data_IF_440453749626
#
_entry.id   IF_440453749626
#
_cell.length_a   1.000
_cell.length_b   1.000
_cell.length_c   1.000
_cell.angle_alpha   90.00
_cell.angle_beta   90.00
_cell.angle_gamma   90.00
#
_symmetry.space_group_name_H-M   'P 1'
#
loop_
_entity.id
_entity.type
_entity.pdbx_description
1 polymer ?
#
# COMPACT_ATOMS: atom_id res chain seq x y z
N UNK A 1 25.64 -12.08 85.09
CA UNK A 1 24.39 -11.36 85.26
C UNK A 1 24.39 -10.97 83.98
N UNK A 2 23.17 -10.71 82.68
CA UNK A 2 23.10 -9.56 81.71
C UNK A 2 23.36 -10.22 80.47
N UNK A 3 22.61 -10.63 79.81
CA UNK A 3 22.72 -11.41 78.19
C UNK A 3 22.38 -10.24 77.53
N UNK A 4 23.46 -9.38 76.46
CA UNK A 4 22.96 -8.42 75.65
C UNK A 4 23.06 -9.07 74.11
N UNK A 5 21.91 -9.30 73.44
CA UNK A 5 21.54 -9.86 71.98
C UNK A 5 22.04 -8.25 71.58
N UNK A 6 23.24 -8.75 70.49
CA UNK A 6 23.17 -8.15 69.05
C UNK A 6 22.08 -8.19 68.19
N UNK A 7 21.21 -7.48 67.97
CA UNK A 7 20.63 -8.01 66.50
C UNK A 7 21.79 -7.08 65.41
N UNK A 8 21.65 -8.21 64.89
CA UNK A 8 22.71 -7.71 63.29
C UNK A 8 21.74 -7.65 61.97
N UNK A 9 21.05 -6.26 61.80
CA UNK A 9 20.09 -6.18 60.55
C UNK A 9 20.81 -6.68 59.71
N UNK A 10 20.71 -7.37 58.61
CA UNK A 10 21.11 -7.69 56.90
C UNK A 10 20.47 -6.85 56.10
N UNK A 11 21.06 -5.71 55.71
CA UNK A 11 20.42 -4.79 54.63
C UNK A 11 20.34 -5.26 53.13
N UNK A 12 19.45 -6.27 52.69
CA UNK A 12 19.68 -6.72 51.55
C UNK A 12 19.22 -5.51 50.56
N UNK A 13 19.98 -5.28 49.93
CA UNK A 13 20.20 -4.47 48.71
C UNK A 13 19.26 -4.92 47.55
N UNK A 14 18.11 -4.92 47.02
CA UNK A 14 17.61 -5.30 46.15
C UNK A 14 18.49 -4.50 44.75
N UNK A 15 19.28 -4.73 43.81
CA UNK A 15 19.29 -4.42 42.41
C UNK A 15 18.22 -4.79 41.77
N UNK A 16 17.52 -3.61 41.64
CA UNK A 16 16.67 -3.36 40.65
C UNK A 16 17.10 -3.69 39.20
N UNK A 17 17.91 -4.77 38.62
CA UNK A 17 17.46 -4.54 37.18
C UNK A 17 16.47 -4.13 36.52
N UNK A 18 16.61 -2.89 35.77
CA UNK A 18 15.70 -2.20 34.96
C UNK A 18 16.30 -2.68 33.44
N UNK A 19 15.89 -4.00 32.69
CA UNK A 19 15.92 -4.37 32.28
C UNK A 19 15.46 -3.79 31.01
N UNK A 20 15.62 -2.73 30.47
CA UNK A 20 14.60 -2.13 29.42
C UNK A 20 14.69 -3.13 28.10
N UNK A 21 13.35 -4.01 28.10
CA UNK A 21 12.73 -4.49 27.23
C UNK A 21 12.62 -3.43 26.05
N UNK A 22 13.36 -4.25 25.04
CA UNK A 22 13.03 -3.45 23.67
C UNK A 22 11.79 -3.72 23.69
N UNK A 23 10.64 -1.98 23.22
CA UNK A 23 9.07 -2.95 22.94
C UNK A 23 9.35 -3.32 21.65
N UNK A 24 9.05 -4.89 21.29
CA UNK A 24 8.64 -5.11 20.29
C UNK A 24 7.57 -4.73 19.73
N UNK A 25 6.89 -4.52 18.69
CA UNK A 25 5.56 -3.51 18.22
C UNK A 25 4.78 -4.84 18.29
N UNK A 26 5.06 -5.76 18.47
CA UNK A 26 4.08 -7.06 18.47
C UNK A 26 3.49 -7.58 19.96
N UNK A 27 2.20 -7.22 19.71
CA UNK A 27 1.91 -7.69 21.57
C UNK A 27 2.29 -9.67 21.56
N UNK A 28 3.05 -9.66 22.45
CA UNK A 28 3.36 -11.44 22.55
C UNK A 28 2.53 -12.00 23.17
N UNK A 29 1.34 -11.49 23.90
CA UNK A 29 0.52 -12.40 25.01
C UNK A 29 -0.61 -12.96 24.15
N UNK A 30 -1.12 -12.84 22.99
CA UNK A 30 -2.65 -13.18 22.52
C UNK A 30 -1.82 -13.99 21.33
N UNK A 31 -1.66 -15.42 21.19
CA UNK A 31 -0.75 -15.78 20.51
C UNK A 31 -1.89 -16.67 19.66
N UNK A 32 -3.46 -16.85 19.76
CA UNK A 32 -4.27 -17.79 19.69
C UNK A 32 -5.10 -17.33 18.37
N UNK A 33 -5.14 -15.88 18.37
CA UNK A 33 -6.14 -15.51 17.57
C UNK A 33 -5.86 -14.36 15.72
N UNK A 34 -4.47 -14.79 15.66
CA UNK A 34 -3.81 -13.81 15.19
C UNK A 34 -3.65 -14.89 13.43
N UNK A 35 -4.45 -14.28 12.47
CA UNK A 35 -4.66 -14.54 11.21
C UNK A 35 -4.29 -13.96 9.97
N UNK A 36 -3.68 -14.88 9.29
CA UNK A 36 -3.12 -14.17 7.72
C UNK A 36 -4.24 -14.18 6.47
N UNK A 37 -4.72 -13.37 6.33
CA UNK A 37 -5.76 -13.79 5.20
C UNK A 37 -4.87 -13.40 4.17
N UNK A 38 -4.82 -14.22 2.78
CA UNK A 38 -4.00 -13.61 1.37
C UNK A 38 -5.11 -13.83 0.29
N UNK A 39 -4.25 -13.50 -0.71
CA UNK A 39 -5.54 -13.36 -2.21
C UNK A 39 -4.49 -14.56 -3.05
N UNK A 40 -5.02 -15.87 -3.68
CA UNK A 40 -4.49 -16.20 -4.83
C UNK A 40 -5.24 -15.82 -6.07
N UNK A 41 -4.94 -15.58 -7.24
CA UNK A 41 -5.71 -15.43 -8.91
C UNK A 41 -5.13 -16.64 -9.41
N UNK A 42 -6.51 -17.22 -9.80
CA UNK A 42 -6.12 -18.74 -10.59
C UNK A 42 -7.30 -18.41 -11.65
N UNK A 43 -7.12 -18.69 -12.76
CA UNK A 43 -8.02 -18.04 -14.09
C UNK A 43 -8.62 -16.35 -13.92
N UNK A 44 -9.99 -17.05 -13.78
CA UNK A 44 -10.48 -15.73 -13.62
C UNK A 44 -11.25 -14.90 -12.59
N UNK A 45 -10.59 -16.02 -11.26
CA UNK A 45 -11.00 -16.08 -10.21
C UNK A 45 -9.92 -15.82 -8.71
N UNK A 46 -10.06 -14.31 -8.19
CA UNK A 46 -9.31 -14.32 -6.83
C UNK A 46 -9.97 -15.48 -5.29
N UNK A 47 -9.19 -16.37 -5.13
CA UNK A 47 -9.14 -16.88 -3.88
C UNK A 47 -8.95 -16.27 -2.37
N UNK A 48 -10.06 -15.90 -1.80
CA UNK A 48 -9.63 -15.49 -0.28
C UNK A 48 -9.82 -16.29 0.62
N UNK A 49 -8.59 -16.76 1.34
CA UNK A 49 -8.78 -17.35 2.82
C UNK A 49 -8.17 -16.94 3.47
N UNK A 50 -8.40 -17.59 4.98
CA UNK A 50 -7.36 -17.05 6.08
C UNK A 50 -6.14 -18.56 6.24
N UNK A 51 -4.99 -18.15 7.06
CA UNK A 51 -4.03 -18.70 7.72
C UNK A 51 -4.32 -18.72 8.74
N UNK A 52 -3.82 -19.70 9.70
CA UNK A 52 -3.04 -19.18 10.97
C UNK A 52 -1.47 -19.53 11.22
N UNK A 53 -0.51 -19.99 10.59
CA UNK A 53 0.46 -20.40 10.16
C UNK A 53 1.02 -19.76 8.85
N UNK A 54 2.12 -18.69 8.60
CA UNK A 54 2.96 -18.73 7.73
C UNK A 54 3.75 -19.84 6.94
N UNK A 55 4.10 -20.86 7.80
CA UNK A 55 4.84 -22.08 7.28
C UNK A 55 4.39 -23.34 6.96
N UNK A 56 3.33 -23.18 5.97
CA UNK A 56 2.40 -23.80 5.41
C UNK A 56 3.10 -24.18 3.44
N UNK A 57 3.44 -25.52 3.72
CA UNK A 57 4.10 -25.91 2.31
C UNK A 57 2.83 -26.02 1.23
N UNK A 58 1.85 -26.01 1.60
CA UNK A 58 0.63 -25.92 0.38
C UNK A 58 -0.50 -25.06 0.79
N UNK A 59 -0.83 -24.62 -0.11
CA UNK A 59 -2.02 -23.69 -0.22
C UNK A 59 -3.31 -24.29 -0.48
N UNK A 60 -4.39 -24.26 -0.50
CA UNK A 60 -5.71 -24.89 -1.03
C UNK A 60 -6.44 -23.73 -1.32
N UNK A 61 -7.54 -23.72 -2.53
CA UNK A 61 -9.03 -23.02 -2.55
C UNK A 61 -9.48 -23.52 -1.93
N UNK A 62 -9.58 -24.22 -1.24
CA UNK A 62 -11.08 -25.12 -0.40
C UNK A 62 -11.31 -24.35 0.35
N UNK A 63 -12.34 -24.29 0.72
CA UNK A 63 -13.16 -22.74 2.03
C UNK A 63 -12.97 -21.72 1.36
N UNK A 64 -12.23 -20.93 0.55
CA UNK A 64 -12.00 -20.14 0.25
C UNK A 64 -13.00 -18.74 -0.04
N UNK A 65 -13.19 -17.84 -0.08
CA UNK A 65 -13.93 -17.00 -0.50
C UNK A 65 -13.65 -16.51 -1.96
N UNK A 66 -14.58 -16.43 -3.27
CA UNK A 66 -14.41 -16.51 -4.55
C UNK A 66 -14.91 -15.15 -4.99
N UNK A 67 -13.77 -14.40 -5.51
CA UNK A 67 -14.29 -13.27 -6.26
C UNK A 67 -13.76 -12.71 -7.71
N UNK A 68 -13.63 -12.27 -8.30
CA UNK A 68 -13.16 -11.80 -9.71
C UNK A 68 -12.00 -11.61 -9.73
N UNK A 69 -11.29 -11.79 -10.57
CA UNK A 69 -9.68 -11.62 -10.76
C UNK A 69 -9.56 -10.32 -10.46
N UNK A 70 -8.28 -9.70 -10.34
CA UNK A 70 -8.03 -7.99 -10.03
C UNK A 70 -9.10 -7.69 -8.95
N UNK A 71 -8.74 -8.29 -7.93
CA UNK A 71 -9.75 -8.80 -6.13
C UNK A 71 -8.66 -8.14 -5.36
N UNK A 72 -8.37 -6.99 -4.46
CA UNK A 72 -7.54 -6.53 -3.68
C UNK A 72 -7.27 -6.74 -2.63
N UNK A 73 -6.99 -6.75 -1.63
CA UNK A 73 -7.09 -6.78 -0.01
C UNK A 73 -6.59 -5.64 0.60
N UNK A 74 -7.37 -5.51 1.38
CA UNK A 74 -6.77 -4.55 2.83
C UNK A 74 -7.30 -4.55 3.92
N UNK A 75 -6.65 -4.21 5.34
CA UNK A 75 -6.90 -4.38 6.64
C UNK A 75 -6.70 -3.43 7.14
N UNK A 76 -7.46 -2.91 8.07
CA UNK A 76 -8.07 -1.66 9.01
C UNK A 76 -9.20 -2.31 9.75
N UNK A 77 -8.56 -1.69 11.37
CA UNK A 77 -9.24 -1.84 12.65
C UNK A 77 -10.00 -3.12 12.67
N UNK A 78 -9.17 -4.12 12.42
CA UNK A 78 -9.28 -6.08 12.45
C UNK A 78 -10.21 -6.32 11.44
N UNK A 79 -10.47 -5.95 10.45
CA UNK A 79 -11.50 -5.89 9.32
C UNK A 79 -10.59 -6.07 7.91
N UNK A 80 -11.18 -7.29 7.63
CA UNK A 80 -10.44 -7.33 5.87
C UNK A 80 -11.64 -6.63 4.79
N UNK A 81 -11.13 -6.21 4.40
CA UNK A 81 -11.48 -5.20 3.05
C UNK A 81 -11.15 -6.10 1.27
N UNK A 82 -12.25 -6.45 0.78
CA UNK A 82 -12.00 -6.96 -0.55
C UNK A 82 -12.51 -5.97 -1.59
N UNK A 83 -11.87 -5.35 -2.61
CA UNK A 83 -12.26 -4.56 -3.36
C UNK A 83 -11.89 -4.99 -4.89
N UNK A 84 -13.05 -5.42 -5.41
CA UNK A 84 -13.37 -6.25 -7.12
C UNK A 84 -13.15 -4.61 -7.79
N UNK A 85 -12.18 -4.70 -8.47
CA UNK A 85 -11.74 -3.41 -9.82
C UNK A 85 -12.78 -3.56 -10.95
N UNK A 86 -12.59 -4.94 -11.26
CA UNK A 86 -14.08 -5.10 -12.34
C UNK A 86 -14.78 -5.03 -12.37
N UNK A 87 -15.75 -5.44 -10.67
CA UNK A 87 -16.75 -5.45 -10.58
C UNK A 87 -17.65 -4.02 -9.85
N UNK A 88 -16.30 -3.23 -9.99
CA UNK A 88 -16.91 -2.20 -9.44
C UNK A 88 -17.32 -2.46 -7.53
N UNK A 89 -16.87 -3.43 -6.89
CA UNK A 89 -17.47 -4.24 -5.25
C UNK A 89 -16.59 -3.54 -4.84
N UNK A 90 -16.98 -3.52 -2.98
CA UNK A 90 -16.23 -3.24 -1.82
C UNK A 90 -17.13 -4.18 -0.98
N UNK A 91 -16.44 -4.83 -0.72
CA UNK A 91 -16.84 -5.97 0.36
C UNK A 91 -15.79 -5.49 1.77
N UNK A 92 -16.86 -6.07 2.91
CA UNK A 92 -16.36 -6.15 4.47
C UNK A 92 -16.43 -7.48 5.13
N UNK A 93 -15.50 -7.47 5.35
CA UNK A 93 -15.23 -8.83 6.51
C UNK A 93 -15.03 -8.92 8.04
N UNK A 94 -15.08 -9.72 8.81
CA UNK A 94 -14.19 -9.92 10.25
C UNK A 94 -13.88 -11.40 10.44
N UNK A 95 -12.97 -11.63 10.72
CA UNK A 95 -12.36 -12.76 11.58
C UNK A 95 -13.24 -13.21 12.58
N UNK A 96 -14.30 -14.58 12.48
CA UNK A 96 -14.57 -14.81 13.38
C UNK A 96 -14.59 -16.65 13.06
N UNK A 97 -13.64 -17.02 14.39
CA UNK A 97 -13.98 -18.59 14.91
C UNK A 97 -12.98 -19.04 13.32
N UNK A 98 -12.11 -18.36 12.93
CA UNK A 98 -11.19 -18.89 11.77
C UNK A 98 -12.12 -18.69 10.19
N UNK A 99 -13.45 -17.78 10.29
CA UNK A 99 -13.50 -17.80 9.32
C UNK A 99 -13.94 -15.91 9.04
N UNK A 100 -13.93 -16.14 7.23
CA UNK A 100 -14.77 -14.63 7.16
C UNK A 100 -15.60 -14.38 7.09
N UNK A 101 -16.42 -13.43 8.11
CA UNK A 101 -18.15 -12.97 7.70
C UNK A 101 -18.34 -11.72 7.69
N UNK A 102 -19.02 -12.05 6.35
CA UNK A 102 -19.10 -10.70 5.76
C UNK A 102 -20.26 -9.96 6.90
N UNK A 103 -19.57 -8.77 6.93
CA UNK A 103 -20.37 -8.13 8.57
C UNK A 103 -21.29 -6.77 8.09
N UNK A 104 -20.81 -6.13 6.31
CA UNK A 104 -22.07 -5.23 5.44
C UNK A 104 -22.52 -5.47 4.64
N UNK A 105 -23.55 -5.48 4.31
CA UNK A 105 -23.53 -5.32 2.60
C UNK A 105 -23.20 -5.13 1.48
N UNK A 106 -22.85 -5.42 0.49
CA UNK A 106 -21.77 -5.06 -0.34
C UNK A 106 -21.70 -3.90 -0.95
N UNK A 107 -20.89 -2.90 -0.72
CA UNK A 107 -20.96 -1.54 -1.26
C UNK A 107 -20.72 -1.37 -2.97
N UNK A 108 -21.46 -1.04 -3.78
CA UNK A 108 -21.69 -0.99 -4.93
C UNK A 108 -21.20 0.27 -5.68
N UNK A 109 -19.97 0.33 -6.42
CA UNK A 109 -19.68 1.71 -6.83
C UNK A 109 -20.03 1.47 -8.37
N UNK A 110 -19.63 2.98 -9.14
CA UNK A 110 -20.22 2.97 -10.35
C UNK A 110 -19.64 1.93 -11.47
N UNK A 111 -20.44 1.80 -12.26
CA UNK A 111 -20.06 0.99 -13.29
C UNK A 111 -19.04 2.04 -14.12
N UNK A 112 -17.80 1.24 -14.95
CA UNK A 112 -16.14 1.38 -15.11
C UNK A 112 -15.73 2.04 -14.18
N UNK A 113 -15.65 2.79 -12.87
CA UNK A 113 -14.99 3.29 -11.46
C UNK A 113 -13.54 2.48 -11.78
N UNK A 114 -13.41 1.38 -11.89
CA UNK A 114 -12.33 0.10 -12.04
C UNK A 114 -11.43 0.90 -10.21
N UNK A 115 -12.15 0.84 -9.46
CA UNK A 115 -11.44 1.39 -8.23
C UNK A 115 -10.15 0.14 -7.98
N UNK A 116 -8.87 0.73 -7.93
CA UNK A 116 -7.58 0.05 -7.52
C UNK A 116 -7.07 0.62 -6.05
N UNK A 117 -7.28 1.00 -5.43
CA UNK A 117 -6.82 1.43 -4.22
C UNK A 117 -7.96 1.73 -3.03
N UNK A 118 -7.80 1.63 -1.69
CA UNK A 118 -7.97 1.77 -0.48
C UNK A 118 -7.47 2.67 0.62
N UNK A 119 -7.79 3.70 1.03
CA UNK A 119 -6.91 4.21 2.21
C UNK A 119 -7.40 5.28 3.23
N UNK A 120 -7.48 4.05 4.57
CA UNK A 120 -8.18 4.87 5.52
C UNK A 120 -7.40 5.75 6.41
N UNK A 121 -8.27 6.79 6.82
CA UNK A 121 -7.76 8.26 7.50
C UNK A 121 -8.36 7.66 9.00
N UNK A 122 -9.55 6.63 8.85
CA UNK A 122 -10.54 6.82 10.32
C UNK A 122 -11.28 5.34 10.22
N UNK A 123 -11.48 4.72 11.05
CA UNK A 123 -13.03 4.03 11.13
C UNK A 123 -14.40 4.26 10.88
N UNK A 124 -14.39 5.95 10.47
CA UNK A 124 -15.69 6.50 9.78
C UNK A 124 -14.86 7.36 8.64
N UNK A 125 -13.53 7.55 8.09
CA UNK A 125 -13.41 7.48 7.03
C UNK A 125 -12.21 6.81 5.93
N UNK A 126 -12.88 6.88 4.99
CA UNK A 126 -11.78 6.18 3.62
C UNK A 126 -11.85 6.63 2.71
N UNK A 127 -11.03 6.69 1.75
CA UNK A 127 -10.92 6.80 0.30
C UNK A 127 -10.47 5.71 -0.46
N UNK A 128 -11.36 5.68 -1.79
CA UNK A 128 -10.95 4.71 -2.81
C UNK A 128 -11.05 5.46 -4.11
N UNK A 129 -9.56 5.08 -4.69
CA UNK A 129 -9.32 5.37 -5.69
C UNK A 129 -9.62 4.80 -6.97
N UNK A 130 -10.88 5.59 -7.92
CA UNK A 130 -11.18 5.29 -8.91
C UNK A 130 -10.79 5.78 -10.02
N UNK A 131 -9.79 4.45 -10.71
CA UNK A 131 -8.53 5.01 -11.65
C UNK A 131 -9.45 5.41 -13.00
N UNK A 132 -10.57 4.33 -13.77
CA UNK A 132 -11.70 4.34 -14.34
C UNK A 132 -12.26 5.95 -14.58
N UNK A 133 -12.57 6.69 -13.91
CA UNK A 133 -13.82 7.96 -13.55
C UNK A 133 -12.81 9.06 -13.00
N UNK A 134 -11.60 8.91 -12.60
CA UNK A 134 -10.72 10.54 -12.56
C UNK A 134 -10.97 11.05 -10.77
N UNK A 135 -11.05 10.00 -10.06
CA UNK A 135 -12.03 10.60 -9.31
C UNK A 135 -11.78 9.65 -7.75
N UNK A 136 -11.06 10.40 -6.65
CA UNK A 136 -11.89 9.70 -5.29
C UNK A 136 -13.26 9.55 -4.90
N UNK A 137 -13.26 8.57 -4.36
CA UNK A 137 -14.54 8.36 -3.59
C UNK A 137 -14.30 8.03 -1.85
N UNK A 138 -15.45 9.26 -1.06
CA UNK A 138 -15.20 9.30 0.32
C UNK A 138 -15.98 8.38 0.98
N UNK A 139 -15.96 7.03 1.38
CA UNK A 139 -16.56 6.12 2.18
C UNK A 139 -16.37 6.31 3.99
N UNK A 140 -17.88 6.20 4.69
CA UNK A 140 -17.37 5.58 5.96
C UNK A 140 -17.36 3.79 6.31
N UNK A 141 -16.11 3.80 6.22
CA UNK A 141 -15.69 1.99 6.44
C UNK A 141 -16.42 1.28 7.04
N UNK A 142 -16.90 1.94 8.30
CA UNK A 142 -17.94 1.55 9.18
C UNK A 142 -19.11 0.51 8.62
N UNK A 143 -19.81 1.80 8.02
CA UNK A 143 -21.21 1.47 7.30
C UNK A 143 -21.57 1.33 6.07
N UNK A 144 -20.14 1.26 5.45
CA UNK A 144 -19.57 1.04 4.28
C UNK A 144 -20.67 1.66 3.23
N UNK A 145 -20.77 2.66 3.23
CA UNK A 145 -21.20 4.22 2.59
C UNK A 145 -20.64 5.11 2.34
N UNK A 146 -20.86 5.76 0.65
CA UNK A 146 -20.58 6.96 0.49
C UNK A 146 -20.94 7.93 1.35
N UNK A 147 -20.02 8.92 1.26
CA UNK A 147 -20.01 10.14 2.15
C UNK A 147 -19.83 11.43 1.08
N UNK A 148 -18.69 11.15 0.27
CA UNK A 148 -18.45 11.96 -0.55
C UNK A 148 -17.19 11.91 -2.37
N UNK A 149 -17.01 12.67 -2.38
CA UNK A 149 -16.05 12.05 -3.93
C UNK A 149 -15.52 13.69 -3.81
N UNK A 150 -14.29 13.74 -4.65
CA UNK A 150 -13.24 14.45 -5.30
C UNK A 150 -12.92 14.15 -6.88
N UNK A 151 -13.26 15.36 -7.40
CA UNK A 151 -13.36 14.86 -8.69
C UNK A 151 -11.76 15.58 -9.02
N UNK A 152 -11.10 14.79 -9.67
CA UNK A 152 -9.35 14.88 -10.07
C UNK A 152 -9.59 15.45 -11.35
N UNK A 153 -10.55 15.57 -12.64
CA UNK A 153 -10.57 16.02 -13.76
C UNK A 153 -9.39 17.20 -14.04
N UNK A 154 -9.41 18.30 -12.87
CA UNK A 154 -8.80 19.54 -13.50
C UNK A 154 -7.08 19.18 -13.44
N UNK A 155 -6.87 18.10 -12.30
CA UNK A 155 -5.19 17.67 -12.50
C UNK A 155 -4.63 16.98 -13.64
N UNK A 156 -5.93 16.13 -14.71
CA UNK A 156 -5.29 16.09 -15.63
C UNK A 156 -4.15 16.33 -16.78
N UNK A 157 -3.13 16.38 -17.62
CA UNK A 157 -2.24 16.58 -18.26
C UNK A 157 -2.12 15.86 -19.05
N UNK A 158 -1.58 16.22 -20.54
CA UNK A 158 -0.96 16.04 -21.72
C UNK A 158 -1.94 14.57 -22.12
N UNK A 159 -3.23 14.45 -22.03
CA UNK A 159 -3.98 13.39 -22.74
C UNK A 159 -4.30 13.55 -24.19
N UNK A 160 -3.69 12.89 -24.95
CA UNK A 160 -3.69 12.44 -26.54
C UNK A 160 -5.48 12.41 -26.99
N UNK A 161 -6.57 11.76 -26.04
CA UNK A 161 -7.82 11.55 -26.46
C UNK A 161 -8.49 13.27 -25.75
N UNK A 162 -8.05 13.81 -25.47
CA UNK A 162 -8.89 15.20 -25.22
C UNK A 162 -9.77 14.84 -23.93
N UNK A 163 -9.42 13.43 -23.06
CA UNK A 163 -10.38 13.04 -21.60
C UNK A 163 -9.56 13.93 -20.62
N UNK A 164 -10.15 14.06 -19.35
CA UNK A 164 -9.58 14.35 -18.15
C UNK A 164 -9.70 13.86 -16.77
N UNK A 165 -9.22 12.39 -17.65
CA UNK A 165 -8.87 11.36 -16.27
C UNK A 165 -7.46 11.05 -15.79
N UNK A 166 -6.62 11.65 -14.87
CA UNK A 166 -5.31 11.62 -13.98
C UNK A 166 -4.81 10.28 -13.92
N UNK A 167 -6.20 9.21 -14.04
CA UNK A 167 -5.81 7.82 -13.30
C UNK A 167 -5.40 7.85 -11.89
N UNK A 168 -5.95 8.16 -10.86
CA UNK A 168 -5.69 7.71 -9.38
C UNK A 168 -4.90 6.77 -9.39
N UNK A 169 -4.00 6.51 -8.42
CA UNK A 169 -3.41 4.88 -8.30
C UNK A 169 -3.59 4.89 -6.52
N UNK A 170 -2.50 4.24 -6.07
CA UNK A 170 -1.94 3.94 -4.64
C UNK A 170 -1.92 5.20 -3.97
N UNK A 171 -2.15 5.50 -2.51
CA UNK A 171 -2.23 6.52 -1.93
C UNK A 171 -2.07 6.69 -0.56
N UNK A 172 -1.78 7.25 0.37
CA UNK A 172 -1.31 7.46 1.53
C UNK A 172 -1.46 8.36 2.32
N UNK A 173 -1.53 8.19 3.71
CA UNK A 173 -2.01 9.38 4.72
C UNK A 173 -0.79 9.80 5.53
N UNK A 174 -0.30 10.81 5.30
CA UNK A 174 1.05 11.36 6.09
C UNK A 174 0.66 13.22 6.57
N UNK A 175 0.31 12.79 8.47
CA UNK A 175 0.23 14.17 9.16
C UNK A 175 -0.99 15.27 8.58
N UNK A 176 -2.17 14.34 8.29
CA UNK A 176 -3.55 14.63 7.59
C UNK A 176 -3.34 15.47 6.37
N UNK A 177 -2.34 14.62 5.54
CA UNK A 177 -2.52 14.99 3.66
C UNK A 177 -2.34 13.34 3.45
N UNK A 178 -3.37 13.57 2.76
CA UNK A 178 -3.59 12.29 1.40
C UNK A 178 -2.79 12.40 0.30
N UNK A 179 -1.65 12.11 0.18
CA UNK A 179 -0.92 11.97 -1.54
C UNK A 179 -1.68 10.96 -2.14
N UNK A 180 -1.56 11.34 -3.51
CA UNK A 180 -2.29 10.19 -3.96
C UNK A 180 -1.39 10.52 -5.69
N UNK A 181 -0.89 9.42 -5.87
CA UNK A 181 -0.08 8.64 -7.11
C UNK A 181 -1.02 9.20 -8.25
N UNK A 182 -0.58 9.93 -9.29
CA UNK A 182 -1.53 9.66 -10.41
C UNK A 182 -0.15 9.60 -11.73
N UNK A 183 -1.39 8.00 -12.51
CA UNK A 183 -0.36 7.85 -13.75
C UNK A 183 -0.50 8.70 -15.11
N UNK A 184 -1.42 9.51 -14.81
CA UNK A 184 -1.61 10.17 -15.86
C UNK A 184 -1.30 10.07 -17.57
N UNK A 185 -2.01 8.87 -18.05
CA UNK A 185 -1.52 8.23 -19.71
C UNK A 185 -2.08 9.14 -20.22
N UNK A 186 -1.10 9.29 -21.43
CA UNK A 186 -1.47 10.19 -22.47
C UNK A 186 -2.53 9.61 -23.49
N UNK A 187 -2.11 8.48 -23.35
CA UNK A 187 -3.19 7.30 -23.88
C UNK A 187 -3.32 5.60 -23.08
N UNK A 188 -4.17 4.91 -23.44
CA UNK A 188 -4.13 3.58 -22.59
C UNK A 188 -3.05 3.15 -22.55
N UNK A 189 -2.46 2.95 -20.94
CA UNK A 189 -1.30 2.75 -20.81
C UNK A 189 0.18 3.17 -21.59
N UNK A 190 0.35 4.31 -21.98
CA UNK A 190 1.32 4.98 -22.54
C UNK A 190 1.04 6.32 -21.58
N UNK A 191 2.02 5.97 -20.58
CA UNK A 191 2.33 7.30 -19.55
C UNK A 191 3.07 8.89 -19.93
N UNK A 192 2.34 9.76 -19.54
CA UNK A 192 3.18 11.02 -19.94
C UNK A 192 4.98 11.06 -18.67
N UNK A 193 5.79 11.76 -19.12
CA UNK A 193 6.95 11.49 -18.99
C UNK A 193 6.78 12.23 -17.95
N UNK A 194 7.44 11.68 -16.04
CA UNK A 194 7.11 12.32 -14.94
C UNK A 194 6.40 11.53 -14.18
N UNK A 195 6.66 11.55 -12.73
CA UNK A 195 5.95 10.95 -11.72
C UNK A 195 4.76 12.92 -11.18
N UNK A 196 3.70 12.38 -11.00
CA UNK A 196 3.08 12.74 -10.58
C UNK A 196 1.96 12.51 -9.21
N UNK A 197 2.20 13.55 -8.17
CA UNK A 197 1.05 13.26 -6.71
C UNK A 197 0.28 14.76 -6.52
N UNK A 198 -0.69 14.47 -6.19
CA UNK A 198 -1.62 15.19 -5.92
C UNK A 198 -1.79 15.16 -4.22
N UNK A 199 -1.74 16.09 -3.60
CA UNK A 199 -1.51 16.64 -2.06
C UNK A 199 -3.31 17.25 -1.67
N UNK A 200 -4.33 16.16 -0.76
CA UNK A 200 -4.77 16.49 -0.61
C UNK A 200 -5.21 16.57 1.04
N UNK A 201 -5.79 17.53 1.96
CA UNK A 201 -6.11 17.49 3.07
C UNK A 201 -7.15 17.44 3.66
N UNK A 202 -6.79 16.33 4.23
CA UNK A 202 -7.84 14.79 4.91
C UNK A 202 -9.06 15.64 5.74
N UNK A 203 -9.00 16.60 6.22
CA UNK A 203 -9.73 17.24 7.01
C UNK A 203 -10.76 18.04 6.23
N UNK A 204 -10.27 18.84 5.23
CA UNK A 204 -11.62 19.67 4.29
C UNK A 204 -11.50 18.97 2.83
N UNK A 205 -11.19 17.16 2.06
CA UNK A 205 -11.29 16.97 1.23
C UNK A 205 -11.31 17.37 0.44
N UNK A 206 -10.15 18.69 0.03
CA UNK A 206 -9.68 19.47 -0.96
C UNK A 206 -8.23 18.97 -1.20
N UNK A 207 -7.83 19.53 -2.32
CA UNK A 207 -6.65 19.62 -3.04
C UNK A 207 -6.04 20.42 -2.61
N UNK A 208 -4.83 20.79 -2.27
CA UNK A 208 -3.78 21.14 -1.38
C UNK A 208 -3.09 21.94 -2.96
N UNK A 209 -2.29 20.91 -3.84
CA UNK A 209 -1.23 21.40 -4.41
C UNK A 209 -1.28 19.76 -5.67
N UNK A 210 -0.38 20.09 -6.58
CA UNK A 210 -0.34 18.78 -7.06
C UNK A 210 1.64 18.96 -7.50
N UNK A 211 2.17 18.07 -6.85
CA UNK A 211 3.65 18.09 -7.24
C UNK A 211 4.11 17.32 -8.43
N UNK A 212 4.93 17.31 -8.99
CA UNK A 212 6.06 16.52 -10.18
C UNK A 212 7.38 16.40 -9.70
N UNK A 213 7.72 15.64 -10.66
CA UNK A 213 9.39 15.50 -10.58
C UNK A 213 9.65 14.51 -11.92
N UNK A 214 10.39 15.06 -12.80
CA UNK A 214 10.53 14.06 -14.07
C UNK A 214 11.91 13.13 -14.00
N UNK A 215 12.30 12.92 -12.60
CA UNK A 215 13.62 11.50 -12.64
C UNK A 215 12.70 10.48 -12.55
N UNK A 216 11.34 10.37 -12.33
CA UNK A 216 11.05 8.81 -12.56
C UNK A 216 9.53 9.15 -12.96
N UNK A 217 8.55 8.17 -13.64
CA UNK A 217 7.55 8.33 -14.60
C UNK A 217 6.72 7.33 -13.87
N UNK A 218 5.05 7.58 -13.58
CA UNK A 218 3.75 7.28 -13.39
C UNK A 218 3.91 6.93 -11.91
N UNK A 219 3.91 7.85 -10.83
CA UNK A 219 3.49 7.26 -9.74
C UNK A 219 2.53 6.66 -9.12
N UNK A 220 3.13 5.34 -8.36
CA UNK A 220 2.42 4.80 -7.74
C UNK A 220 0.93 4.31 -8.74
N UNK A 221 0.98 4.08 -10.32
CA UNK A 221 -0.05 3.76 -10.57
C UNK A 221 -0.15 2.32 -11.04
N UNK A 222 -1.78 2.22 -10.41
CA UNK A 222 -2.39 1.13 -10.43
C UNK A 222 -2.12 0.12 -9.50
N UNK A 223 -2.90 -1.13 -9.05
CA UNK A 223 -2.88 -1.53 -7.50
C UNK A 223 -1.34 -2.66 -7.42
N UNK A 224 -0.81 -2.84 -8.58
CA UNK A 224 0.44 -3.94 -8.71
C UNK A 224 1.54 -3.55 -8.18
N UNK A 225 1.72 -1.76 -8.29
CA UNK A 225 3.06 -1.24 -7.92
C UNK A 225 3.20 -1.32 -5.88
N UNK A 226 2.51 -1.76 -5.67
CA UNK A 226 2.31 -1.81 -4.33
C UNK A 226 2.57 0.10 -3.61
N UNK A 227 2.06 -0.24 -2.19
CA UNK A 227 1.68 0.82 -1.33
C UNK A 227 2.87 2.10 -1.73
N UNK A 228 2.69 3.66 -1.52
CA UNK A 228 3.34 4.06 -0.62
C UNK A 228 3.92 3.94 0.45
N UNK A 229 5.00 4.29 1.54
CA UNK A 229 5.49 4.24 2.35
C UNK A 229 6.30 5.11 3.31
N UNK A 230 5.99 4.96 4.50
CA UNK A 230 6.66 5.95 6.06
C UNK A 230 7.48 5.48 6.28
N UNK A 231 8.89 5.59 6.20
CA UNK A 231 9.84 4.89 6.85
C UNK A 231 9.71 5.63 8.66
N UNK A 232 10.67 5.23 9.55
CA UNK A 232 11.15 5.13 10.82
C UNK A 232 11.43 6.55 10.94
N UNK A 233 11.97 7.37 10.34
CA UNK A 233 12.26 8.91 10.39
C UNK A 233 10.95 9.26 10.02
N UNK A 234 10.08 9.03 9.03
CA UNK A 234 9.02 9.65 8.62
C UNK A 234 8.87 10.40 7.36
N UNK A 235 10.28 9.73 6.61
CA UNK A 235 10.04 10.40 5.55
C UNK A 235 9.11 9.33 4.65
N UNK A 236 8.82 10.10 3.47
CA UNK A 236 7.81 9.40 2.78
C UNK A 236 8.29 8.51 1.24
N UNK A 237 8.39 7.29 1.06
CA UNK A 237 8.59 7.17 -0.84
C UNK A 237 7.32 6.52 -1.13
N UNK A 238 7.76 6.65 -2.64
CA UNK A 238 7.20 6.93 -3.56
C UNK A 238 7.66 6.06 -4.73
N UNK A 239 7.20 5.06 -4.67
CA UNK A 239 7.49 4.21 -5.87
C UNK A 239 6.83 4.44 -7.50
N UNK A 240 7.77 5.01 -8.42
CA UNK A 240 7.42 5.19 -9.62
C UNK A 240 7.59 4.36 -10.69
N UNK A 241 6.84 3.03 -11.53
CA UNK A 241 6.78 2.08 -11.77
C UNK A 241 7.03 2.22 -13.44
N UNK A 242 7.72 3.32 -13.96
CA UNK A 242 8.59 3.77 -15.27
C UNK A 242 7.46 3.24 -16.40
N UNK A 243 6.22 2.98 -16.71
CA UNK A 243 5.75 2.37 -17.57
C UNK A 243 5.99 1.05 -17.44
N UNK A 244 6.14 -0.01 -16.66
CA UNK A 244 6.39 -1.20 -16.67
C UNK A 244 7.41 -1.90 -17.46
N UNK A 245 8.83 -1.07 -17.94
CA UNK A 245 9.61 -1.44 -18.55
C UNK A 245 9.24 -1.66 -20.15
N UNK A 246 7.51 -0.97 -20.19
CA UNK A 246 7.67 -1.15 -22.18
C UNK A 246 8.12 -0.06 -22.53
N UNK A 247 8.48 1.53 -22.01
CA UNK A 247 8.51 2.69 -22.44
C UNK A 247 10.08 3.47 -22.34
N UNK A 248 10.90 3.16 -23.40
CA UNK A 248 12.16 4.02 -23.06
C UNK A 248 12.15 5.21 -22.86
N UNK A 249 11.33 6.15 -22.35
CA UNK A 249 11.91 7.15 -21.95
C UNK A 249 10.78 7.34 -20.37
N UNK A 250 10.80 6.06 -20.04
CA UNK A 250 9.77 5.95 -18.56
C UNK A 250 10.54 5.26 -17.65
N UNK A 251 11.40 6.13 -16.62
CA UNK A 251 12.32 5.55 -15.35
C UNK A 251 11.36 5.13 -14.35
N UNK A 252 11.83 4.28 -13.83
CA UNK A 252 11.43 3.35 -12.29
C UNK A 252 12.60 3.89 -11.20
N UNK A 253 11.50 3.65 -10.43
CA UNK A 253 12.74 4.11 -9.34
C UNK A 253 11.64 4.78 -8.02
N UNK A 254 12.35 4.88 -6.76
CA UNK A 254 11.64 5.37 -5.59
C UNK A 254 12.44 6.99 -5.44
N UNK A 255 10.91 7.95 -5.35
CA UNK A 255 11.32 9.52 -4.79
C UNK A 255 10.96 9.41 -3.72
N UNK A 256 11.41 10.50 -2.91
CA UNK A 256 11.07 10.73 -1.31
C UNK A 256 10.45 11.66 -1.25
N UNK A 257 9.58 12.73 -0.35
CA UNK A 257 9.32 12.99 0.23
C UNK A 257 9.28 13.43 1.81
N UNK A 258 10.43 14.15 2.25
CA UNK A 258 11.30 14.42 3.74
C UNK A 258 10.20 14.81 4.93
N UNK A 259 9.88 13.54 5.80
CA UNK A 259 9.38 14.17 6.81
C UNK A 259 9.23 16.07 7.00
N UNK A 260 7.88 16.62 7.15
CA UNK A 260 7.71 18.01 7.55
C UNK A 260 7.61 18.56 6.08
N UNK A 261 8.34 18.01 4.96
CA UNK A 261 7.97 18.85 3.64
C UNK A 261 6.77 18.23 2.66
N UNK A 262 6.79 19.04 1.90
CA UNK A 262 5.48 18.35 0.59
C UNK A 262 5.45 18.38 -0.60
N UNK A 263 6.89 18.69 -1.05
CA UNK A 263 7.72 18.49 -2.24
C UNK A 263 8.50 17.70 -2.11
N UNK A 264 9.24 16.54 -3.41
CA UNK A 264 10.21 15.56 -3.86
C UNK A 264 11.23 16.26 -3.47
N UNK A 265 11.87 15.37 -2.31
CA UNK A 265 13.70 15.73 -1.91
C UNK A 265 14.28 15.45 -3.47
N UNK A 266 14.90 16.65 -4.36
CA UNK A 266 15.80 16.57 -5.01
C UNK A 266 16.95 16.26 -4.53
N UNK A 267 17.45 15.91 -3.74
CA UNK A 267 18.86 15.21 -3.23
C UNK A 267 18.36 13.58 -3.21
N UNK A 268 17.63 12.84 -3.34
CA UNK A 268 16.75 11.41 -3.20
C UNK A 268 16.15 11.11 -4.67
N UNK A 269 16.99 9.77 -5.17
CA UNK A 269 16.75 9.29 -6.36
C UNK A 269 17.08 7.80 -6.56
N UNK A 270 15.81 7.07 -6.00
CA UNK A 270 16.54 5.57 -6.09
C UNK A 270 16.31 4.76 -7.47
N UNK A 271 17.18 5.09 -8.58
CA UNK A 271 16.70 4.03 -10.24
C UNK A 271 17.06 2.42 -9.47
N UNK A 272 15.91 1.74 -9.94
CA UNK A 272 16.30 0.37 -10.46
C UNK A 272 16.83 -0.44 -11.24
N UNK A 273 16.78 0.35 -12.19
CA UNK A 273 17.31 -0.71 -13.15
C UNK A 273 19.01 -0.01 -13.67
N UNK A 274 19.25 0.94 -13.30
CA UNK A 274 20.77 1.27 -12.75
C UNK A 274 21.47 0.27 -11.72
N UNK A 275 20.46 0.02 -10.74
CA UNK A 275 21.55 -0.98 -9.95
C UNK A 275 22.09 -2.65 -10.88
N UNK A 276 23.08 -2.80 -10.39
CA UNK A 276 23.47 -3.78 -10.36
C UNK A 276 23.32 -5.18 -9.70
N UNK A 277 22.66 -6.28 -10.14
CA UNK A 277 22.14 -7.30 -9.41
C UNK A 277 22.91 -8.20 -9.44
N UNK A 278 23.66 -8.95 -8.86
CA UNK A 278 24.84 -10.05 -8.97
C UNK A 278 23.61 -11.41 -9.46
N UNK A 279 24.16 -12.20 -9.92
CA UNK A 279 23.57 -13.97 -9.94
C UNK A 279 22.19 -13.93 -10.71
N UNK A 280 21.74 -12.94 -11.43
CA UNK A 280 20.53 -13.32 -12.23
C UNK A 280 21.28 -12.70 -13.13
N UNK A 281 20.45 -13.44 -14.51
CA UNK A 281 20.73 -12.91 -15.96
C UNK A 281 20.39 -11.64 -16.62
N UNK A 282 21.34 -11.14 -16.79
CA UNK A 282 21.51 -9.49 -17.29
C UNK A 282 21.92 -8.90 -16.61
N UNK A 283 22.45 -9.12 -15.29
CA UNK A 283 22.68 -8.30 -13.81
C UNK A 283 21.48 -6.99 -13.54
N UNK A 284 19.79 -7.46 -14.46
CA UNK A 284 19.18 -5.74 -14.03
C UNK A 284 18.10 -6.42 -14.05
N UNK A 285 17.29 -5.65 -12.85
CA UNK A 285 15.59 -5.44 -13.02
C UNK A 285 15.42 -4.13 -13.60
N UNK A 286 14.26 -4.38 -13.77
CA UNK A 286 13.14 -3.28 -14.53
C UNK A 286 12.27 -2.19 -13.67
N UNK A 287 11.28 -3.42 -13.34
CA UNK A 287 10.92 -3.02 -12.33
C UNK A 287 10.28 -3.76 -11.38
N UNK A 288 9.68 -3.12 -10.64
CA UNK A 288 8.56 -4.31 -8.97
C UNK A 288 7.52 -4.33 -9.23
N UNK A 289 6.68 -5.31 -9.49
CA UNK A 289 5.18 -5.85 -9.15
C UNK A 289 4.76 -5.45 -7.96
N UNK A 290 5.10 -6.09 -7.11
CA UNK A 290 4.51 -5.95 -5.71
C UNK A 290 5.84 -5.55 -4.72
N UNK A 291 5.67 -4.87 -3.78
CA UNK A 291 6.66 -4.96 -2.14
C UNK A 291 5.88 -4.42 -1.20
N UNK A 292 6.66 -4.54 -0.27
CA UNK A 292 6.14 -4.23 1.18
C UNK A 292 7.35 -3.67 2.06
N UNK A 293 7.41 -2.77 2.32
CA UNK A 293 8.80 -2.28 3.68
C UNK A 293 8.10 -3.10 5.02
N UNK A 294 9.51 -3.46 5.15
CA UNK A 294 9.35 -3.93 6.78
C UNK A 294 9.97 -3.64 7.38
N UNK A 295 10.73 -2.26 7.26
CA UNK A 295 11.27 -1.45 8.47
C UNK A 295 13.06 -1.88 8.09
N UNK A 296 13.27 -0.90 8.93
CA UNK A 296 14.74 -0.41 9.34
C UNK A 296 15.46 -0.01 7.53
N UNK A 297 14.65 0.53 6.52
CA UNK A 297 15.82 0.41 5.45
C UNK A 297 15.34 -0.84 4.55
N UNK A 298 14.51 -1.90 5.15
CA UNK A 298 14.68 -3.05 4.21
C UNK A 298 13.11 -3.04 3.40
N UNK A 299 13.03 -3.39 2.16
CA UNK A 299 11.61 -3.55 1.31
C UNK A 299 12.19 -4.94 0.92
N UNK A 300 10.92 -5.53 0.74
CA UNK A 300 11.15 -7.02 -0.26
C UNK A 300 10.24 -6.99 -1.08
N UNK A 301 10.44 -7.51 -2.60
CA UNK A 301 9.17 -7.35 -3.73
C UNK A 301 9.36 -8.24 -4.84
N UNK A 302 8.79 -8.50 -5.71
CA UNK A 302 8.56 -9.02 -6.96
C UNK A 302 9.05 -8.08 -8.36
N UNK A 303 10.64 -8.71 -8.76
CA UNK A 303 10.68 -7.89 -9.42
C UNK A 303 11.01 -8.37 -11.25
N UNK A 304 10.95 -7.37 -12.04
CA UNK A 304 10.77 -8.02 -13.58
C UNK A 304 12.20 -7.87 -13.92
N UNK A 305 12.52 -9.01 -14.42
CA UNK A 305 14.35 -9.25 -14.53
C UNK A 305 14.08 -10.00 -16.28
N UNK A 306 14.68 -8.42 -17.07
CA UNK A 306 13.97 -8.65 -18.37
C UNK A 306 15.25 -10.09 -19.08
N UNK A 307 16.26 -10.43 -18.48
CA UNK A 307 17.39 -11.50 -18.80
C UNK A 307 16.42 -12.52 -19.08
N UNK A 308 15.02 -12.90 -18.21
CA UNK A 308 14.54 -14.02 -18.06
C UNK A 308 13.65 -14.43 -18.69
N UNK A 309 12.83 -12.42 -19.09
CA UNK A 309 11.29 -12.47 -19.53
C UNK A 309 11.62 -11.66 -20.89
N UNK A 310 11.02 -12.75 -21.80
CA UNK A 310 11.23 -11.83 -23.71
C UNK A 310 10.06 -10.26 -23.26
N UNK A 311 10.58 -9.23 -23.36
CA UNK A 311 9.87 -8.27 -23.31
C UNK A 311 9.07 -8.28 -24.94
N UNK A 312 7.69 -8.99 -24.78
CA UNK A 312 7.28 -8.99 -26.01
C UNK A 312 7.23 -7.60 -26.73
N UNK A 313 7.38 -6.21 -26.25
CA UNK A 313 7.75 -4.71 -26.80
C UNK A 313 8.87 -4.20 -27.24
N UNK A 314 9.89 -4.81 -26.85
CA UNK A 314 11.27 -4.21 -26.96
C UNK A 314 12.08 -5.12 -28.95
#
# INVERSE_FOLDING_TARGET
MKNQWFLLSLLATFLSFISCSKDDPFPTDEEDDMSFVHSVTVGDNAYVSLFKDLNVEQTSTQNSLVFAKESFLFTYGGNIYVLESMNARLYKYRVENGLLIQEKETMILPSGSLPAFLTFDSEEKAYISCVGLGKLYIINPTTMQKTGEIDLSEYAIGKESGDKNPEPGASVIRDGILYVGLAQDKSQFNPNTGAYVLLIDTKTDKPIKMISDNRATMATAYEYSGDPFIDEKGDLYIYCVGGFGYFANCTEGFLRIKKGETDFDQSYYFPIETISIPDIKGNKANYIYSKTYTGNGKLYGYFNVPGYVSNPRS
#
